data_IF_905942322114
#
_entry.id   IF_905942322114
#
_cell.length_a   1.000
_cell.length_b   1.000
_cell.length_c   1.000
_cell.angle_alpha   90.00
_cell.angle_beta   90.00
_cell.angle_gamma   90.00
#
_symmetry.space_group_name_H-M   'P 1'
#
loop_
_entity.id
_entity.type
_entity.pdbx_description
1 polymer ?
#
# COMPACT_ATOMS: atom_id res chain seq x y z
N UNK A 1 27.63 -35.67 26.41
CA UNK A 1 27.62 -35.39 25.53
C UNK A 1 28.26 -34.03 24.87
N UNK A 2 29.04 -34.76 23.43
CA UNK A 2 30.16 -33.49 22.85
C UNK A 2 29.03 -32.87 21.86
N UNK A 3 29.17 -31.62 22.03
CA UNK A 3 28.75 -30.37 21.40
C UNK A 3 29.56 -29.50 20.79
N UNK A 4 30.52 -30.29 20.83
CA UNK A 4 31.67 -29.37 19.15
C UNK A 4 31.10 -29.41 17.99
N UNK A 5 30.58 -30.58 17.99
CA UNK A 5 30.68 -30.93 16.06
C UNK A 5 28.78 -29.77 15.92
N UNK A 6 27.44 -30.17 16.74
CA UNK A 6 26.57 -29.44 16.83
C UNK A 6 27.25 -27.55 16.63
N UNK A 7 27.81 -27.34 17.78
CA UNK A 7 28.16 -25.91 17.95
C UNK A 7 29.14 -25.00 16.50
N UNK A 8 30.01 -26.11 15.95
CA UNK A 8 30.87 -25.68 14.69
C UNK A 8 29.54 -25.56 13.50
N UNK A 9 29.04 -26.86 13.13
CA UNK A 9 27.91 -26.84 12.37
C UNK A 9 27.37 -25.62 12.12
N UNK A 10 26.77 -24.82 13.19
CA UNK A 10 25.84 -23.31 13.29
C UNK A 10 26.58 -22.60 13.00
N UNK A 11 27.72 -22.51 13.77
CA UNK A 11 28.96 -21.43 13.39
C UNK A 11 29.03 -20.88 11.85
N UNK A 12 29.78 -22.54 11.02
CA UNK A 12 30.19 -22.34 9.83
C UNK A 12 28.28 -21.78 8.72
N UNK A 13 27.39 -22.29 9.28
CA UNK A 13 25.98 -21.61 8.55
C UNK A 13 25.68 -20.25 8.98
N UNK A 14 25.95 -19.77 9.76
CA UNK A 14 25.78 -18.27 10.01
C UNK A 14 26.85 -17.72 9.68
N UNK A 15 28.26 -18.40 9.22
CA UNK A 15 29.37 -17.20 8.20
C UNK A 15 29.03 -17.63 7.11
N UNK A 16 28.13 -18.61 6.63
CA UNK A 16 27.72 -19.03 5.19
C UNK A 16 26.54 -17.81 4.75
N UNK A 17 25.77 -17.33 6.18
CA UNK A 17 24.54 -16.44 5.86
C UNK A 17 25.35 -15.02 5.78
N UNK A 18 26.04 -14.67 6.83
CA UNK A 18 26.87 -13.58 6.60
C UNK A 18 27.57 -13.67 5.21
N UNK A 19 28.45 -14.07 4.68
CA UNK A 19 28.81 -14.28 3.67
C UNK A 19 28.04 -13.69 2.37
N UNK A 20 27.02 -14.42 2.21
CA UNK A 20 25.66 -14.51 1.32
C UNK A 20 25.55 -12.99 1.50
N UNK A 21 25.00 -12.36 2.68
CA UNK A 21 25.10 -11.35 2.46
C UNK A 21 25.43 -10.21 2.16
N UNK A 22 26.79 -10.06 2.73
CA UNK A 22 27.94 -9.46 2.49
C UNK A 22 28.46 -9.65 0.65
N UNK A 23 28.13 -10.49 -0.22
CA UNK A 23 28.15 -10.53 -1.28
C UNK A 23 26.98 -9.84 -2.32
N UNK A 24 25.40 -9.78 -1.80
CA UNK A 24 24.45 -9.57 -2.30
C UNK A 24 24.32 -8.40 -1.71
N UNK A 25 24.92 -7.86 -1.22
CA UNK A 25 25.21 -5.64 -1.04
C UNK A 25 26.15 -5.12 -1.78
N UNK A 26 27.22 -6.13 -2.43
CA UNK A 26 27.69 -5.36 -3.73
C UNK A 26 27.61 -5.44 -5.16
N UNK A 27 26.08 -6.39 -5.02
CA UNK A 27 25.94 -6.58 -6.59
C UNK A 27 25.23 -4.80 -7.08
N UNK A 28 25.55 -3.94 -7.74
CA UNK A 28 24.68 -2.97 -8.65
C UNK A 28 24.93 -1.53 -8.16
N UNK A 29 25.38 -0.99 -8.14
CA UNK A 29 25.49 0.65 -8.15
C UNK A 29 25.42 0.62 -9.80
N UNK A 30 24.23 0.48 -9.82
CA UNK A 30 23.46 0.83 -11.36
C UNK A 30 23.93 2.58 -11.66
N UNK A 31 24.61 2.90 -12.45
CA UNK A 31 24.75 4.42 -12.70
C UNK A 31 23.39 5.56 -12.91
N UNK A 32 22.93 6.44 -12.43
CA UNK A 32 21.69 7.22 -12.21
C UNK A 32 21.70 7.21 -13.28
N UNK A 33 20.86 6.76 -14.33
CA UNK A 33 19.98 6.85 -15.48
C UNK A 33 19.04 8.52 -15.07
N UNK A 34 19.01 9.27 -16.11
CA UNK A 34 17.97 10.63 -16.37
C UNK A 34 17.23 10.48 -15.32
N UNK A 35 16.55 11.65 -14.46
CA UNK A 35 15.62 10.89 -13.18
C UNK A 35 14.22 10.80 -13.82
N UNK A 36 13.94 9.72 -14.06
CA UNK A 36 12.28 9.34 -14.19
C UNK A 36 11.27 9.81 -13.82
N UNK A 37 10.43 10.82 -14.22
CA UNK A 37 9.09 10.47 -12.86
C UNK A 37 8.60 9.52 -12.06
N UNK A 38 8.53 9.36 -11.22
CA UNK A 38 8.40 8.04 -10.46
C UNK A 38 6.23 8.18 -10.42
N UNK A 39 5.95 7.13 -11.11
CA UNK A 39 4.64 6.94 -11.34
C UNK A 39 3.87 7.17 -9.91
N UNK A 40 2.59 7.99 -9.60
CA UNK A 40 2.05 7.82 -8.31
C UNK A 40 2.28 6.41 -7.55
N UNK A 41 1.83 5.44 -8.17
CA UNK A 41 1.38 4.04 -7.65
C UNK A 41 2.71 3.30 -7.24
N UNK A 42 3.21 3.53 -7.63
CA UNK A 42 4.67 2.95 -7.39
C UNK A 42 5.24 3.61 -6.00
N UNK A 43 5.23 5.12 -6.16
CA UNK A 43 5.42 6.06 -4.92
C UNK A 43 4.49 5.42 -3.96
N UNK A 44 3.67 5.07 -3.81
CA UNK A 44 2.33 4.81 -2.80
C UNK A 44 2.84 3.56 -2.36
N UNK A 45 3.20 2.63 -3.45
CA UNK A 45 3.58 1.42 -2.93
C UNK A 45 4.63 1.00 -1.82
N UNK A 46 5.98 1.85 -2.48
CA UNK A 46 6.64 1.95 -1.55
C UNK A 46 6.74 2.91 -0.05
N UNK A 47 5.69 3.13 0.06
CA UNK A 47 4.84 3.94 1.16
C UNK A 47 4.89 3.28 2.51
N UNK A 48 4.07 1.92 1.78
CA UNK A 48 3.44 0.73 2.55
C UNK A 48 2.22 1.16 2.35
N UNK A 49 1.42 1.62 1.31
CA UNK A 49 -0.01 1.59 1.10
C UNK A 49 -0.61 0.47 1.00
N UNK A 50 -1.86 0.45 1.02
CA UNK A 50 -2.54 -1.07 0.76
C UNK A 50 -2.22 -1.41 -0.52
N UNK A 51 -2.57 -2.72 -1.34
CA UNK A 51 -2.96 -2.72 -2.47
C UNK A 51 -3.89 -2.68 -3.34
N UNK A 52 -5.13 -2.34 -2.66
CA UNK A 52 -5.86 -1.54 -3.26
C UNK A 52 -5.92 0.06 -3.17
N UNK A 53 -5.30 0.65 -2.27
CA UNK A 53 -4.95 2.28 -2.37
C UNK A 53 -3.98 2.30 -3.54
N UNK A 54 -3.17 1.90 -3.59
CA UNK A 54 -2.07 1.44 -4.90
C UNK A 54 -2.74 0.74 -6.59
N UNK A 55 -3.73 0.52 -6.25
CA UNK A 55 -4.35 -0.46 -7.60
C UNK A 55 -6.05 1.49 -8.11
N UNK A 56 -6.01 1.59 -6.80
CA UNK A 56 -6.61 2.75 -6.96
C UNK A 56 -6.04 4.24 -7.91
N UNK A 57 -4.67 4.38 -7.25
CA UNK A 57 -3.29 5.68 -7.50
C UNK A 57 -3.44 5.17 -8.91
N UNK A 58 -3.38 3.82 -9.40
CA UNK A 58 -2.73 3.74 -10.88
C UNK A 58 -4.18 3.64 -11.79
N UNK A 59 -5.33 3.78 -11.43
CA UNK A 59 -6.50 4.30 -12.13
C UNK A 59 -6.46 5.91 -12.31
N UNK A 60 -6.22 6.36 -11.30
CA UNK A 60 -5.92 7.74 -11.36
C UNK A 60 -4.99 8.34 -11.75
N UNK A 61 -3.83 7.67 -11.87
CA UNK A 61 -2.47 8.05 -12.66
C UNK A 61 -3.15 7.73 -14.39
N UNK A 62 -3.67 6.93 -14.53
CA UNK A 62 -4.58 6.38 -16.13
C UNK A 62 -5.49 7.49 -16.60
N UNK A 63 -5.82 8.48 -15.49
CA UNK A 63 -6.92 9.51 -16.28
C UNK A 63 -6.52 10.45 -15.65
N UNK A 64 -5.14 10.68 -15.22
CA UNK A 64 -4.35 11.60 -15.62
C UNK A 64 -3.97 11.92 -16.59
N UNK A 65 -3.54 10.65 -17.23
CA UNK A 65 -3.19 10.05 -18.73
C UNK A 65 -4.28 9.93 -19.49
N UNK A 66 -5.65 10.47 -19.77
CA UNK A 66 -6.52 10.41 -20.46
C UNK A 66 -6.51 8.79 -21.11
N UNK A 67 -6.03 7.90 -20.20
CA UNK A 67 -6.29 6.64 -20.60
C UNK A 67 -7.69 6.04 -20.15
N UNK A 68 -8.04 6.74 -19.26
CA UNK A 68 -9.73 6.78 -18.21
C UNK A 68 -10.15 8.04 -18.30
N UNK A 69 -11.65 8.14 -17.95
CA UNK A 69 -12.13 9.40 -17.25
C UNK A 69 -12.83 8.49 -16.47
N UNK A 70 -12.20 9.88 -14.95
CA UNK A 70 -13.06 9.31 -14.12
C UNK A 70 -14.15 10.33 -13.98
N UNK A 71 -15.59 10.82 -13.55
CA UNK A 71 -16.16 11.22 -12.98
C UNK A 71 -17.06 11.29 -12.12
N UNK A 72 -17.12 11.52 -10.78
CA UNK A 72 -17.65 11.40 -9.48
C UNK A 72 -17.01 10.08 -9.45
N UNK A 73 -18.47 9.00 -9.08
CA UNK A 73 -17.85 7.31 -8.73
C UNK A 73 -17.89 6.96 -10.30
N UNK A 74 -17.60 7.26 -11.27
CA UNK A 74 -17.95 6.34 -12.17
C UNK A 74 -16.87 6.70 -13.50
N UNK A 75 -16.34 5.55 -13.67
CA UNK A 75 -15.23 5.16 -14.45
C UNK A 75 -15.60 4.77 -16.07
N UNK A 76 -14.91 5.36 -17.08
CA UNK A 76 -15.00 4.83 -18.39
C UNK A 76 -13.97 5.14 -19.20
N UNK A 77 -13.73 3.98 -20.19
CA UNK A 77 -12.70 4.02 -20.50
C UNK A 77 -12.67 4.29 -21.72
N UNK A 78 -11.49 5.56 -21.97
CA UNK A 78 -10.96 6.46 -23.40
C UNK A 78 -9.77 5.51 -23.95
N UNK A 79 -10.13 5.81 -25.35
CA UNK A 79 -9.36 5.16 -26.41
C UNK A 79 -7.80 5.92 -26.84
N UNK A 80 -7.73 6.64 -25.81
CA UNK A 80 -6.12 7.27 -25.77
C UNK A 80 -4.83 6.48 -26.31
N UNK A 81 -3.98 6.66 -27.18
CA UNK A 81 -2.84 6.12 -27.64
C UNK A 81 -1.88 6.70 -27.21
N UNK A 82 -0.77 6.18 -26.30
CA UNK A 82 0.32 6.75 -26.26
C UNK A 82 0.57 6.93 -24.25
N UNK A 83 1.63 7.13 -24.13
CA UNK A 83 2.54 5.99 -24.38
C UNK A 83 2.13 4.37 -23.53
N UNK A 84 2.63 3.58 -23.68
CA UNK A 84 2.26 1.95 -23.81
C UNK A 84 2.43 1.75 -22.11
N UNK A 85 1.27 1.57 -21.68
CA UNK A 85 1.06 1.18 -20.23
C UNK A 85 1.70 0.50 -19.44
N UNK A 86 2.51 0.42 -18.42
CA UNK A 86 3.58 -0.46 -17.83
C UNK A 86 2.55 -1.93 -17.67
N UNK A 87 3.51 -3.24 -17.30
CA UNK A 87 2.83 -3.59 -16.74
C UNK A 87 1.14 -4.24 -16.08
N UNK A 88 2.09 -3.32 -14.87
CA UNK A 88 0.69 -3.39 -14.03
C UNK A 88 -0.63 -2.19 -14.06
N UNK A 89 -0.66 -1.34 -15.25
CA UNK A 89 -1.33 -0.60 -15.92
C UNK A 89 -1.84 -1.00 -16.74
N UNK A 90 -1.61 -1.84 -17.53
CA UNK A 90 -2.50 -3.18 -18.48
C UNK A 90 -2.47 -4.13 -17.98
N UNK A 91 -2.41 -4.67 -16.73
CA UNK A 91 -3.48 -5.33 -15.67
C UNK A 91 -4.27 -4.99 -15.42
N UNK A 92 -4.58 -3.62 -14.81
CA UNK A 92 -5.07 -3.04 -14.11
C UNK A 92 -6.44 -2.63 -15.11
N UNK A 93 -6.20 -2.22 -16.66
CA UNK A 93 -6.74 -1.74 -17.52
C UNK A 93 -7.62 -2.94 -18.15
N UNK A 94 -6.93 -4.40 -18.03
CA UNK A 94 -7.30 -5.26 -18.44
C UNK A 94 -8.92 -5.85 -17.56
N UNK A 95 -8.23 -5.91 -16.19
CA UNK A 95 -9.55 -6.19 -15.32
C UNK A 95 -10.55 -5.07 -15.27
N UNK A 96 -9.86 -3.98 -15.41
CA UNK A 96 -11.09 -2.91 -15.32
C UNK A 96 -12.30 -2.99 -16.99
N UNK A 97 -12.03 -3.62 -17.98
CA UNK A 97 -11.97 -3.82 -19.12
C UNK A 97 -13.23 -4.92 -18.79
N UNK A 98 -12.65 -5.87 -18.09
CA UNK A 98 -13.00 -7.36 -17.75
C UNK A 98 -14.78 -7.35 -16.48
N UNK A 99 -14.26 -6.13 -16.61
CA UNK A 99 -15.65 -5.88 -15.14
C UNK A 99 -16.79 -5.24 -16.12
N UNK A 100 -16.24 -4.11 -16.84
CA UNK A 100 -17.06 -3.46 -17.88
C UNK A 100 -17.80 -4.55 -18.47
N UNK A 101 -17.77 -5.20 -19.07
CA UNK A 101 -18.17 -6.14 -19.54
C UNK A 101 -18.95 -5.33 -20.94
N UNK A 102 -18.66 -4.21 -21.32
CA UNK A 102 -18.89 -3.77 -22.26
C UNK A 102 -20.03 -2.27 -22.13
N UNK A 103 -20.14 -2.23 -20.76
CA UNK A 103 -20.71 -1.01 -20.21
C UNK A 103 -19.93 0.23 -20.93
N UNK A 104 -21.05 1.56 -21.01
CA UNK A 104 -19.99 2.62 -21.18
C UNK A 104 -19.30 3.18 -19.73
N UNK A 105 -19.97 2.99 -18.80
CA UNK A 105 -19.18 3.50 -17.65
C UNK A 105 -19.93 2.40 -16.50
N UNK A 106 -19.02 2.55 -15.39
CA UNK A 106 -19.04 1.54 -14.42
C UNK A 106 -19.12 2.51 -13.03
N UNK A 107 -19.40 2.26 -11.93
CA UNK A 107 -18.77 2.19 -10.48
C UNK A 107 -17.19 2.09 -10.36
N UNK A 108 -16.41 2.66 -10.00
CA UNK A 108 -14.76 1.89 -9.90
C UNK A 108 -15.08 0.73 -8.72
N UNK A 109 -15.87 1.02 -7.66
CA UNK A 109 -16.09 0.05 -6.84
C UNK A 109 -16.53 -1.17 -7.34
N UNK A 110 -17.15 -1.06 -8.41
CA UNK A 110 -17.42 -2.43 -9.00
C UNK A 110 -16.57 -3.35 -10.03
N UNK A 111 -15.23 -1.94 -10.18
CA UNK A 111 -14.03 -2.86 -10.59
C UNK A 111 -13.04 -2.89 -10.18
N UNK A 112 -13.08 -2.80 -8.42
CA UNK A 112 -12.00 -2.94 -7.81
C UNK A 112 -11.90 -5.06 -7.64
N UNK A 113 -10.61 -5.49 -8.08
CA UNK A 113 -10.24 -6.56 -7.62
C UNK A 113 -10.41 -6.88 -6.20
N UNK A 114 -10.89 -7.98 -5.64
CA UNK A 114 -10.52 -8.38 -4.34
C UNK A 114 -9.21 -8.59 -3.91
N UNK A 115 -8.69 -8.67 -2.80
CA UNK A 115 -7.41 -8.50 -2.18
C UNK A 115 -6.35 -9.45 -2.35
N UNK A 116 -7.17 -11.18 -2.67
CA UNK A 116 -6.21 -11.60 -2.74
C UNK A 116 -5.65 -11.58 -4.41
N UNK A 117 -6.29 -10.91 -5.50
CA UNK A 117 -5.67 -11.13 -6.73
C UNK A 117 -5.02 -10.07 -6.73
N UNK A 118 -5.37 -8.98 -6.14
CA UNK A 118 -4.34 -8.34 -5.99
C UNK A 118 -3.03 -7.84 -5.43
N UNK A 119 -3.22 -8.91 -4.54
CA UNK A 119 -1.83 -9.47 -3.68
C UNK A 119 -0.95 -10.37 -4.20
N UNK A 120 -1.93 -11.37 -5.28
CA UNK A 120 -0.97 -12.73 -5.52
C UNK A 120 -0.43 -11.66 -7.58
N UNK A 121 -1.41 -10.94 -7.99
CA UNK A 121 -0.89 -10.61 -9.45
C UNK A 121 -0.99 -9.16 -9.81
N UNK A 122 -1.07 -8.15 -8.96
CA UNK A 122 -0.87 -6.87 -9.43
C UNK A 122 0.32 -6.64 -8.17
N UNK A 123 0.02 -6.74 -7.24
CA UNK A 123 1.59 -6.15 -6.52
C UNK A 123 3.03 -6.33 -6.93
N UNK A 124 2.71 -7.98 -7.07
CA UNK A 124 4.31 -7.96 -7.86
C UNK A 124 4.47 -7.37 -9.18
N UNK A 125 3.80 -7.15 -10.01
CA UNK A 125 3.78 -5.91 -11.11
C UNK A 125 4.34 -4.89 -10.64
N UNK A 126 3.78 -4.15 -10.06
CA UNK A 126 4.05 -2.91 -9.28
C UNK A 126 5.40 -2.66 -8.63
N UNK A 127 6.09 -4.25 -8.00
CA UNK A 127 6.98 -3.92 -7.31
C UNK A 127 8.28 -4.24 -8.60
N UNK A 128 7.84 -5.14 -9.43
CA UNK A 128 8.63 -5.38 -10.60
C UNK A 128 9.32 -3.17 -11.36
N UNK A 129 7.88 -2.87 -11.61
CA UNK A 129 8.13 -1.18 -11.83
C UNK A 129 8.88 -0.51 -10.87
N UNK A 130 8.93 -0.55 -9.42
CA UNK A 130 9.82 -0.17 -8.43
C UNK A 130 11.35 -0.97 -8.86
N UNK A 131 11.08 -1.79 -9.04
CA UNK A 131 12.98 -2.40 -9.08
C UNK A 131 13.24 -2.34 -10.42
N UNK A 132 12.91 -1.95 -12.03
CA UNK A 132 13.31 -1.53 -12.98
C UNK A 132 13.45 0.10 -12.87
N UNK A 133 12.73 0.94 -11.90
CA UNK A 133 13.33 2.28 -11.84
C UNK A 133 14.10 2.68 -10.54
N UNK A 134 14.79 1.37 -10.14
CA UNK A 134 15.87 1.35 -9.47
C UNK A 134 15.46 1.97 -8.22
N UNK A 135 13.98 1.74 -8.06
CA UNK A 135 13.74 2.48 -6.50
C UNK A 135 13.96 1.33 -5.43
N UNK A 136 13.55 0.40 -6.17
CA UNK A 136 13.88 -1.07 -4.96
C UNK A 136 14.89 -2.18 -6.01
N UNK A 137 15.44 -2.74 -4.82
CA UNK A 137 16.07 -3.97 -5.20
C UNK A 137 15.88 -5.41 -4.59
N UNK A 138 16.28 -6.21 -5.60
CA UNK A 138 15.68 -7.64 -4.47
C UNK A 138 17.05 -8.06 -4.01
N UNK A 139 16.45 -8.69 -2.50
CA UNK A 139 17.29 -8.79 -1.59
C UNK A 139 18.34 -9.75 -2.39
N UNK A 140 18.11 -10.70 -2.97
CA UNK A 140 19.02 -11.54 -3.87
C UNK A 140 18.10 -11.39 -5.64
N UNK A 141 19.26 -11.71 -5.78
CA UNK A 141 19.20 -11.74 -7.81
C UNK A 141 18.31 -12.95 -7.90
N UNK A 142 18.34 -14.13 -7.05
CA UNK A 142 17.81 -15.54 -7.57
C UNK A 142 17.23 -15.99 -6.19
N UNK A 143 16.45 -16.77 -6.37
CA UNK A 143 16.10 -17.65 -5.53
C UNK A 143 16.87 -18.67 -4.73
N UNK A 144 18.13 -19.32 -5.87
CA UNK A 144 19.12 -19.98 -5.59
C UNK A 144 19.84 -19.62 -4.10
N UNK A 145 20.54 -18.49 -3.64
CA UNK A 145 21.17 -18.32 -2.48
C UNK A 145 20.04 -18.49 -1.16
N UNK A 146 18.81 -18.12 -0.97
CA UNK A 146 17.52 -18.09 0.27
C UNK A 146 17.17 -19.69 0.24
N UNK A 147 17.48 -20.36 -1.10
CA UNK A 147 17.08 -21.90 -0.98
C UNK A 147 18.25 -22.75 -0.63
N UNK A 148 19.81 -22.14 -1.01
CA UNK A 148 20.92 -23.38 -0.57
C UNK A 148 21.11 -22.74 0.49
N UNK A 149 21.07 -21.71 1.34
CA UNK A 149 20.84 -21.51 2.84
C UNK A 149 19.64 -22.32 3.18
N UNK A 150 18.80 -22.47 3.38
CA UNK A 150 17.71 -23.40 3.90
C UNK A 150 18.17 -24.80 3.43
N UNK A 151 18.37 -25.49 2.79
CA UNK A 151 18.89 -26.74 2.54
C UNK A 151 20.03 -27.12 3.22
N UNK A 152 21.16 -26.13 3.47
CA UNK A 152 22.35 -26.28 4.26
C UNK A 152 22.34 -26.12 5.97
N UNK A 153 20.88 -25.52 6.18
CA UNK A 153 20.24 -25.43 7.19
C UNK A 153 20.42 -26.99 7.89
N UNK A 154 19.67 -28.29 6.68
CA UNK A 154 19.35 -29.38 7.41
C UNK A 154 20.89 -29.61 8.21
N UNK A 155 22.13 -29.22 7.80
CA UNK A 155 23.39 -30.17 8.67
C UNK A 155 23.43 -30.01 9.73
N UNK A 156 23.46 -28.61 10.29
CA UNK A 156 23.24 -28.46 12.17
C UNK A 156 22.40 -28.43 12.32
N UNK A 157 21.03 -28.76 12.22
CA UNK A 157 19.73 -29.09 12.47
C UNK A 157 20.04 -30.67 12.70
N UNK A 158 20.10 -32.00 11.68
CA UNK A 158 20.79 -32.85 11.73
C UNK A 158 22.03 -33.44 12.87
N UNK A 159 23.42 -32.67 13.12
CA UNK A 159 24.25 -32.57 14.29
C UNK A 159 23.47 -32.68 15.47
N UNK A 160 22.80 -31.63 15.54
CA UNK A 160 22.30 -31.33 16.78
C UNK A 160 21.00 -32.35 17.10
N UNK A 161 19.88 -32.64 16.49
CA UNK A 161 18.96 -33.61 16.97
C UNK A 161 19.96 -35.36 16.89
N UNK A 162 21.10 -35.69 16.44
CA UNK A 162 21.63 -37.27 15.95
C UNK A 162 22.23 -36.85 17.17
N UNK A 163 23.17 -35.79 18.29
CA UNK A 163 23.51 -35.70 19.28
C UNK A 163 23.42 -35.52 20.48
N UNK A 164 21.23 -34.75 20.53
CA UNK A 164 20.89 -34.83 21.30
C UNK A 164 19.63 -35.78 22.12
N UNK A 165 19.51 -36.37 20.91
CA UNK A 165 17.94 -36.96 21.02
C UNK A 165 16.49 -35.89 20.42
N UNK A 166 15.83 -36.15 20.99
CA UNK A 166 14.37 -35.41 21.65
C UNK A 166 14.39 -35.14 22.90
N UNK A 167 15.47 -34.68 23.17
CA UNK A 167 15.84 -33.33 24.51
C UNK A 167 15.74 -32.22 23.88
N UNK A 168 15.45 -31.29 24.92
CA UNK A 168 15.09 -30.12 24.95
C UNK A 168 16.24 -29.25 24.00
N UNK A 169 17.99 -30.08 23.43
CA UNK A 169 18.40 -28.66 22.51
C UNK A 169 17.78 -29.19 21.29
N UNK A 170 17.22 -30.47 20.76
CA UNK A 170 16.48 -30.94 19.38
C UNK A 170 15.43 -30.60 19.21
N UNK A 171 14.55 -29.95 20.18
CA UNK A 171 13.70 -29.49 19.80
C UNK A 171 13.91 -28.07 19.72
N UNK A 172 14.97 -27.48 20.12
CA UNK A 172 15.01 -26.01 19.81
C UNK A 172 15.81 -26.10 18.45
N UNK A 173 16.57 -26.25 18.41
CA UNK A 173 17.12 -26.78 16.67
C UNK A 173 16.14 -26.96 15.47
N UNK A 174 15.00 -27.57 15.55
CA UNK A 174 14.16 -27.77 14.86
C UNK A 174 13.28 -26.32 14.91
N UNK A 175 12.70 -26.07 15.98
CA UNK A 175 12.36 -24.42 16.11
C UNK A 175 12.87 -23.20 15.53
N UNK A 176 13.94 -23.14 15.83
CA UNK A 176 15.14 -22.34 15.20
C UNK A 176 14.90 -22.58 13.24
N UNK A 177 15.40 -23.98 13.07
CA UNK A 177 15.47 -24.18 11.84
C UNK A 177 14.58 -24.26 10.58
N UNK A 178 13.30 -24.51 11.20
CA UNK A 178 11.81 -24.21 11.17
C UNK A 178 11.76 -22.68 10.96
N UNK A 179 12.27 -22.04 11.66
CA UNK A 179 11.47 -20.24 11.96
C UNK A 179 12.79 -19.17 10.58
N UNK A 180 14.18 -20.22 10.63
CA UNK A 180 14.96 -19.32 9.92
C UNK A 180 15.23 -19.89 8.69
N UNK A 181 14.56 -20.68 8.46
CA UNK A 181 14.34 -21.59 7.08
C UNK A 181 12.99 -20.62 6.11
N UNK A 182 12.23 -21.02 7.04
CA UNK A 182 10.53 -20.20 6.14
C UNK A 182 11.02 -18.42 6.55
N UNK A 183 11.82 -18.10 7.65
CA UNK A 183 12.38 -16.65 7.61
C UNK A 183 13.57 -16.43 5.77
N UNK A 184 14.09 -17.30 5.42
CA UNK A 184 15.37 -16.97 4.33
C UNK A 184 14.47 -17.42 3.38
N UNK A 185 12.99 -17.70 2.65
CA UNK A 185 12.39 -18.45 1.96
C UNK A 185 11.13 -17.09 1.57
N UNK A 186 10.84 -16.78 2.86
CA UNK A 186 10.22 -15.29 2.77
C UNK A 186 10.62 -14.28 2.93
N UNK A 187 12.11 -14.01 3.82
CA UNK A 187 12.98 -12.62 3.26
C UNK A 187 13.72 -13.26 2.28
N UNK A 188 14.00 -13.98 1.18
CA UNK A 188 14.31 -14.48 0.04
C UNK A 188 13.42 -13.68 -1.12
N UNK A 189 12.23 -13.59 -0.64
CA UNK A 189 11.46 -12.66 -1.52
C UNK A 189 10.91 -11.14 -1.19
N UNK A 190 11.83 -11.08 -0.40
CA UNK A 190 12.14 -9.18 0.21
C UNK A 190 12.70 -8.75 -1.20
N UNK A 191 12.46 -7.61 -0.66
CA UNK A 191 12.88 -5.95 -1.02
C UNK A 191 13.59 -5.61 -0.28
N UNK A 192 14.73 -4.50 -1.14
CA UNK A 192 14.92 -3.14 -0.20
C UNK A 192 14.86 -2.16 -0.83
N UNK A 193 14.45 -1.39 0.00
CA UNK A 193 14.64 0.43 -0.45
C UNK A 193 16.19 0.48 -1.03
N UNK A 194 16.10 1.24 -2.31
CA UNK A 194 17.60 1.99 -2.39
C UNK A 194 17.30 3.66 -1.82
N UNK A 195 18.64 4.37 -1.35
CA UNK A 195 18.68 5.55 -1.52
C UNK A 195 17.19 6.46 -1.78
N UNK A 196 17.40 6.52 -3.25
CA UNK A 196 16.64 7.24 -3.59
C UNK A 196 14.54 6.58 -3.62
N UNK A 197 14.39 5.24 -3.45
CA UNK A 197 13.56 4.75 -2.76
C UNK A 197 13.02 4.94 -1.45
N UNK A 198 13.83 5.26 -0.37
CA UNK A 198 13.71 5.77 0.65
C UNK A 198 13.43 7.64 0.57
N UNK A 199 14.11 8.11 -0.06
CA UNK A 199 13.14 9.73 -0.46
C UNK A 199 11.94 9.54 -1.00
N UNK A 200 11.61 8.88 -2.07
CA UNK A 200 10.27 8.71 -2.60
C UNK A 200 9.10 7.69 -1.23
N UNK A 201 9.84 6.82 -0.21
CA UNK A 201 9.03 6.21 0.30
C UNK A 201 8.48 6.96 1.87
N UNK A 202 9.66 7.94 1.86
CA UNK A 202 9.45 9.28 3.10
C UNK A 202 8.03 10.19 2.83
N UNK A 203 7.44 10.50 4.05
CA UNK A 203 5.89 11.03 4.11
C UNK A 203 6.30 12.12 2.60
N UNK A 204 5.88 12.26 1.41
CA UNK A 204 5.76 12.90 0.49
C UNK A 204 5.41 14.48 1.14
N UNK A 205 5.45 15.64 0.34
CA UNK A 205 4.97 16.44 0.78
C UNK A 205 3.76 16.09 0.36
N UNK A 206 2.35 17.11 1.37
CA UNK A 206 1.03 17.43 1.40
C UNK A 206 0.91 17.59 -0.19
N UNK A 207 0.12 17.05 -0.79
CA UNK A 207 -0.13 17.20 -2.49
C UNK A 207 -0.31 19.31 -2.86
N UNK A 208 0.18 19.28 -3.73
CA UNK A 208 0.06 20.52 -4.19
C UNK A 208 -1.14 21.15 -4.84
N UNK A 209 -2.01 20.55 -4.62
CA UNK A 209 -3.45 20.48 -5.41
C UNK A 209 -4.55 20.34 -4.30
N UNK A 210 -5.34 20.38 -3.31
CA UNK A 210 -6.32 20.35 -2.61
C UNK A 210 -7.42 19.92 -3.58
N UNK A 211 -7.53 20.74 -4.80
CA UNK A 211 -8.92 20.43 -5.45
C UNK A 211 -8.52 18.77 -6.37
N UNK A 212 -7.33 18.08 -6.55
CA UNK A 212 -6.67 17.11 -6.85
C UNK A 212 -7.54 15.40 -6.32
N UNK A 213 -7.36 15.77 -5.10
CA UNK A 213 -8.08 14.28 -4.42
C UNK A 213 -9.49 14.41 -4.89
N UNK A 214 -9.68 13.49 -5.97
CA UNK A 214 -10.48 12.84 -6.46
C UNK A 214 -10.80 11.72 -5.84
N UNK A 215 -12.07 11.58 -4.85
CA UNK A 215 -12.41 10.11 -3.96
C UNK A 215 -13.41 9.95 -3.80
N UNK A 216 -13.34 8.81 -4.52
CA UNK A 216 -14.02 7.71 -4.91
C UNK A 216 -14.88 6.75 -3.53
N UNK A 217 -15.67 6.72 -3.79
CA UNK A 217 -17.01 6.33 -2.24
C UNK A 217 -17.46 5.03 -2.43
N UNK A 218 -17.76 4.84 -4.09
CA UNK A 218 -18.87 3.34 -3.96
C UNK A 218 -19.92 3.87 -3.11
N UNK A 219 -20.46 4.78 -2.89
CA UNK A 219 -22.08 5.45 -2.10
C UNK A 219 -22.51 5.78 -3.23
N UNK A 220 -22.40 5.82 -4.58
CA UNK A 220 -23.15 6.58 -5.58
C UNK A 220 -23.31 7.83 -5.91
N UNK A 221 -22.22 8.04 -5.51
CA UNK A 221 -22.14 9.85 -5.40
C UNK A 221 -21.61 10.49 -6.69
N UNK A 222 -22.30 11.44 -7.33
CA UNK A 222 -21.89 11.05 -9.05
C UNK A 222 -21.27 12.59 -9.09
N UNK A 223 -20.84 12.98 -8.47
CA UNK A 223 -19.72 14.14 -8.51
C UNK A 223 -20.70 15.23 -8.11
N UNK A 224 -20.67 16.04 -6.97
CA UNK A 224 -21.64 17.04 -6.90
C UNK A 224 -21.11 18.76 -5.40
N UNK A 225 -21.52 19.51 -5.54
CA UNK A 225 -21.47 20.59 -4.70
C UNK A 225 -20.88 19.60 -3.05
N UNK A 226 -20.07 20.01 -2.31
CA UNK A 226 -19.50 20.41 -1.64
C UNK A 226 -20.04 20.91 0.11
N UNK A 227 -21.29 21.00 0.29
CA UNK A 227 -21.29 22.18 1.37
C UNK A 227 -20.76 22.11 2.98
N UNK A 228 -20.10 23.22 3.94
CA UNK A 228 -20.11 23.02 4.79
C UNK A 228 -20.72 22.92 5.44
N UNK A 229 -20.40 22.20 6.49
CA UNK A 229 -21.48 21.88 7.81
C UNK A 229 -22.09 22.95 8.45
N UNK A 230 -23.31 23.30 8.30
CA UNK A 230 -24.29 23.74 9.26
C UNK A 230 -23.53 23.70 10.01
N UNK A 231 -23.80 24.26 11.26
CA UNK A 231 -23.22 24.34 12.75
C UNK A 231 -25.04 24.19 13.34
N UNK A 232 -24.60 22.61 13.97
CA UNK A 232 -26.15 22.86 14.50
C UNK A 232 -26.01 23.43 15.86
N UNK A 233 -27.34 24.27 16.21
CA UNK A 233 -28.15 25.54 17.14
C UNK A 233 -27.44 25.09 18.51
N UNK A 234 -27.75 23.54 18.85
CA UNK A 234 -27.51 23.20 20.47
C UNK A 234 -27.28 21.80 20.67
N UNK A 235 -27.60 20.64 20.00
CA UNK A 235 -26.81 19.63 20.55
C UNK A 235 -25.59 19.08 19.81
N UNK A 236 -25.25 17.98 20.87
CA UNK A 236 -23.96 16.85 20.00
C UNK A 236 -24.73 16.30 18.73
N UNK A 237 -24.13 16.48 17.61
CA UNK A 237 -24.74 15.55 16.63
C UNK A 237 -23.97 14.28 16.20
N UNK A 238 -24.32 13.08 16.02
CA UNK A 238 -23.66 12.17 15.33
C UNK A 238 -24.10 12.03 13.55
N UNK A 239 -23.03 12.13 13.15
CA UNK A 239 -23.19 11.83 12.19
C UNK A 239 -22.90 10.83 10.87
N UNK A 240 -23.48 10.24 10.29
CA UNK A 240 -22.82 8.43 9.91
C UNK A 240 -22.98 8.96 7.88
N UNK A 241 -21.80 8.37 7.95
CA UNK A 241 -21.70 8.62 6.45
C UNK A 241 -20.36 8.01 5.88
N UNK A 242 -19.99 7.94 4.49
CA UNK A 242 -19.28 7.28 3.74
C UNK A 242 -17.98 8.38 3.03
N UNK A 243 -17.04 8.57 3.64
CA UNK A 243 -16.54 9.30 3.22
C UNK A 243 -15.74 9.99 2.00
N UNK A 244 -16.21 11.50 1.44
CA UNK A 244 -16.09 11.20 0.20
C UNK A 244 -14.86 12.11 -0.62
N UNK A 245 -14.38 13.02 0.14
CA UNK A 245 -13.39 13.62 0.29
C UNK A 245 -12.68 13.87 1.39
N UNK A 246 -11.40 14.20 1.39
CA UNK A 246 -10.77 14.90 2.55
C UNK A 246 -9.61 16.24 1.95
N UNK A 247 -9.32 17.06 2.56
CA UNK A 247 -8.49 17.88 2.34
C UNK A 247 -7.41 18.74 3.66
N UNK A 248 -6.49 19.52 3.62
CA UNK A 248 -5.72 20.75 4.18
C UNK A 248 -5.95 21.52 3.18
N UNK A 249 -6.24 22.53 4.38
CA UNK A 249 -6.21 23.89 4.20
C UNK A 249 -5.21 24.79 4.80
N UNK A 250 -4.05 25.16 3.92
CA UNK A 250 -2.48 24.88 4.09
C UNK A 250 -2.60 26.94 4.64
N UNK A 251 -3.42 27.86 4.62
CA UNK A 251 -3.44 28.51 4.37
C UNK A 251 -1.91 29.70 5.08
N UNK A 252 -1.12 30.67 3.82
CA UNK A 252 0.21 30.85 4.74
C UNK A 252 -0.04 31.71 6.03
N UNK A 253 0.68 31.16 6.94
CA UNK A 253 0.40 32.18 8.73
C UNK A 253 -0.35 31.82 9.46
N UNK A 254 -0.99 30.84 8.84
CA UNK A 254 -2.33 29.30 10.13
C UNK A 254 -1.69 28.36 10.06
N UNK A 255 -2.43 27.66 11.41
CA UNK A 255 -2.57 26.52 11.49
C UNK A 255 -3.15 25.65 10.69
N UNK A 256 -2.61 24.99 10.36
CA UNK A 256 -3.54 23.58 8.90
C UNK A 256 -4.62 23.40 9.68
N UNK A 257 -5.62 23.43 8.80
CA UNK A 257 -7.18 22.93 8.89
C UNK A 257 -6.80 21.79 7.84
N UNK A 258 -7.65 20.43 8.89
CA UNK A 258 -8.16 19.38 8.16
C UNK A 258 -9.85 19.11 7.94
N UNK A 259 -9.90 18.73 6.63
CA UNK A 259 -11.49 18.73 6.26
C UNK A 259 -12.03 17.35 5.68
N UNK A 260 -12.87 16.88 6.22
CA UNK A 260 -13.63 15.67 5.42
C UNK A 260 -14.97 16.08 5.17
N UNK A 261 -15.20 15.76 3.85
CA UNK A 261 -16.21 15.41 3.18
C UNK A 261 -17.30 14.10 3.86
N UNK A 262 -18.10 13.89 4.36
CA UNK A 262 -19.18 12.96 4.48
C UNK A 262 -20.37 12.65 3.37
N UNK A 263 -20.65 11.84 2.50
CA UNK A 263 -21.84 11.47 2.12
C UNK A 263 -23.22 10.83 2.89
N UNK A 264 -23.93 10.67 2.83
CA UNK A 264 -24.83 10.02 3.57
C UNK A 264 -25.64 9.21 2.55
N UNK A 265 -25.23 8.77 1.24
CA UNK A 265 -25.78 7.60 0.35
C UNK A 265 -27.27 8.08 -0.30
N UNK A 266 -27.75 8.98 0.62
CA UNK A 266 -29.37 9.55 0.01
C UNK A 266 -28.90 10.86 -0.73
N UNK A 267 -28.27 11.95 0.00
CA UNK A 267 -28.43 13.55 -0.70
C UNK A 267 -28.06 13.39 -1.72
N UNK A 268 -28.21 14.52 -2.75
CA UNK A 268 -27.45 15.05 -3.64
C UNK A 268 -26.08 15.20 -3.47
N UNK A 269 -26.14 15.68 -2.41
CA UNK A 269 -24.52 16.82 -2.05
C UNK A 269 -24.10 16.33 -0.94
N UNK A 270 -22.72 16.09 -0.30
CA UNK A 270 -21.68 15.66 0.82
C UNK A 270 -21.42 17.09 1.91
N UNK A 271 -21.32 16.63 3.00
CA UNK A 271 -21.29 17.66 3.73
C UNK A 271 -19.73 18.05 4.44
N UNK A 272 -18.76 19.14 4.25
CA UNK A 272 -17.51 18.90 4.60
C UNK A 272 -17.70 19.19 6.43
N UNK A 273 -17.11 18.74 7.05
CA UNK A 273 -16.58 18.54 8.60
C UNK A 273 -15.20 19.15 8.77
N UNK A 274 -14.83 20.14 9.82
CA UNK A 274 -13.67 20.13 9.70
C UNK A 274 -13.19 18.96 11.05
N UNK A 275 -11.99 18.62 10.99
CA UNK A 275 -11.85 17.28 11.81
C UNK A 275 -10.04 17.54 12.26
N UNK A 276 -9.97 17.05 12.86
CA UNK A 276 -8.75 17.34 13.90
C UNK A 276 -7.91 16.11 13.41
N UNK A 277 -5.72 16.47 13.09
CA UNK A 277 -4.77 16.16 12.82
C UNK A 277 -5.27 14.61 12.54
N UNK A 278 -5.66 13.76 13.57
CA UNK A 278 -5.14 12.42 14.21
C UNK A 278 -6.77 12.11 13.01
N UNK A 279 -8.04 12.33 13.43
CA UNK A 279 -9.03 11.77 12.49
C UNK A 279 -8.76 12.14 11.12
N UNK A 280 -7.95 13.08 10.69
CA UNK A 280 -7.44 13.35 9.14
C UNK A 280 -6.52 12.17 8.58
N UNK A 281 -5.70 11.49 9.46
CA UNK A 281 -4.65 10.66 8.96
C UNK A 281 -5.51 9.13 9.30
N UNK A 282 -6.16 8.93 9.94
CA UNK A 282 -7.28 7.38 10.55
C UNK A 282 -8.20 7.42 8.90
N UNK A 283 -8.71 8.25 8.93
CA UNK A 283 -10.17 8.20 7.73
C UNK A 283 -9.70 8.77 6.74
N UNK A 284 -10.05 7.83 5.74
CA UNK A 284 -9.71 7.80 4.09
C UNK A 284 -10.60 7.75 3.38
N UNK A 285 -10.89 8.54 2.50
CA UNK A 285 -11.72 8.01 0.68
C UNK A 285 -12.63 6.44 1.52
N UNK A 286 -13.89 6.33 0.76
CA UNK A 286 -14.41 5.29 1.33
C UNK A 286 -15.13 4.63 2.55
N UNK A 287 -13.97 4.95 3.39
CA UNK A 287 -14.59 4.28 4.84
C UNK A 287 -15.87 5.01 5.54
N UNK A 288 -16.13 3.97 5.94
CA UNK A 288 -17.41 4.45 6.53
C UNK A 288 -17.68 4.50 7.94
N UNK A 289 -18.12 6.09 8.42
CA UNK A 289 -17.19 6.70 9.60
C UNK A 289 -18.94 7.20 10.32
N UNK A 290 -19.06 7.35 11.32
CA UNK A 290 -19.87 7.46 12.31
C UNK A 290 -18.93 8.82 12.85
N UNK A 291 -19.23 10.37 12.91
CA UNK A 291 -18.42 11.25 13.74
C UNK A 291 -19.35 11.69 14.68
N UNK A 292 -19.15 12.24 15.54
CA UNK A 292 -19.33 13.13 16.55
C UNK A 292 -18.85 15.13 16.35
N UNK A 293 -19.75 15.74 16.18
CA UNK A 293 -19.59 17.01 15.57
C UNK A 293 -19.98 17.53 16.64
N UNK A 294 -18.72 18.70 17.07
CA UNK A 294 -19.42 19.92 18.25
C UNK A 294 -20.25 20.86 17.79
N UNK A 295 -21.71 21.12 18.55
CA UNK A 295 -22.28 22.28 18.22
C UNK A 295 -21.44 23.68 18.08
N UNK A 296 -21.93 24.21 17.42
CA UNK A 296 -21.68 25.87 17.11
C UNK A 296 -20.68 25.92 16.25
N UNK A 297 -19.94 25.09 15.68
CA UNK A 297 -18.91 25.02 14.87
C UNK A 297 -18.89 24.03 13.36
N UNK A 298 -19.29 22.94 13.69
CA UNK A 298 -19.53 21.79 12.51
C UNK A 298 -18.56 21.23 12.53
N UNK A 299 -17.21 21.48 13.61
CA UNK A 299 -16.06 20.30 13.86
C UNK A 299 -16.43 19.12 13.83
N UNK A 300 -15.88 18.14 13.59
CA UNK A 300 -15.89 16.81 13.78
C UNK A 300 -14.63 16.76 14.84
N UNK A 301 -15.18 15.80 16.55
CA UNK A 301 -14.41 16.11 17.14
C UNK A 301 -13.90 14.79 17.55
N UNK A 302 -14.77 13.89 16.89
CA UNK A 302 -14.14 12.37 17.35
C UNK A 302 -14.80 11.07 16.42
N UNK A 303 -14.14 10.70 16.02
CA UNK A 303 -14.69 8.99 15.41
C UNK A 303 -15.09 7.91 15.90
N UNK A 304 -16.37 7.97 15.97
CA UNK A 304 -16.85 6.64 17.43
C UNK A 304 -17.32 5.35 16.69
N UNK A 305 -17.13 5.46 15.15
CA UNK A 305 -16.77 4.13 14.51
C UNK A 305 -16.94 4.28 13.50
N UNK A 306 -15.56 2.97 12.74
CA UNK A 306 -15.23 3.01 11.32
C UNK A 306 -14.89 2.45 11.35
N UNK A 307 -16.05 1.45 9.96
CA UNK A 307 -15.97 0.59 9.23
C UNK A 307 -15.57 0.79 8.08
N UNK A 308 -13.89 0.21 7.64
CA UNK A 308 -13.30 -0.07 6.51
C UNK A 308 -13.98 -1.12 5.73
N UNK A 309 -15.08 -0.55 4.26
CA UNK A 309 -15.50 -1.08 3.83
C UNK A 309 -15.00 -0.85 2.29
N UNK A 310 -14.06 -1.54 1.75
CA UNK A 310 -13.82 -1.90 0.67
C UNK A 310 -12.45 -1.37 -0.18
#
# INVERSE_FOLDING_TARGET
MDLVWPVAAWALWVAALVAAFKLSDRGGDAEPAADPAVPAPVAEFLRGMRAQDVFHSTLLDLAGRGRLAIDGDLLSLTGAEEPAPAPYEEWALERVRARMAGARQAPVVALMPGGAALDADFVPLVRQAAIDLGLARRRWPTMAVPLLLAVTLVVPWYCTVAASGIAWPGIIATAVSLVAGIGLLMGGRGFLLTARGREVSAPGPVPADPQQEWIFTGSGWRSGEIDPAVPPATDRLEVTGHVVKRWADLAPGSAPRYYVALHDGASARATAYEVGPGVYRDVLPGDSVRLLVKPGRGAAVRVLAHDRHW
#
